data_IF_664910637014
#
_entry.id   IF_664910637014
#
_cell.length_a   1.000
_cell.length_b   1.000
_cell.length_c   1.000
_cell.angle_alpha   90.00
_cell.angle_beta   90.00
_cell.angle_gamma   90.00
#
_symmetry.space_group_name_H-M   'P 1'
#
loop_
_entity.id
_entity.type
_entity.pdbx_description
1 polymer ?
#
# COMPACT_ATOMS: atom_id res chain seq x y z
N UNK A 1 7.22 -8.13 -27.04
CA UNK A 1 7.06 -8.18 -25.55
C UNK A 1 5.69 -8.72 -24.72
N UNK A 2 5.39 -8.98 -24.13
CA UNK A 2 4.34 -9.19 -23.23
C UNK A 2 4.19 -8.12 -22.31
N UNK A 3 2.76 -7.64 -22.49
CA UNK A 3 1.59 -7.40 -21.89
C UNK A 3 1.90 -7.32 -20.53
N UNK A 4 1.82 -6.55 -19.65
CA UNK A 4 1.69 -6.89 -18.59
C UNK A 4 0.27 -7.28 -18.59
N UNK A 5 -0.72 -8.20 -17.32
CA UNK A 5 -1.73 -8.79 -17.48
C UNK A 5 -2.38 -7.87 -15.83
N UNK A 6 -2.71 -6.86 -16.30
CA UNK A 6 -3.49 -6.10 -15.36
C UNK A 6 -4.21 -6.50 -14.64
N UNK A 7 -5.42 -8.08 -14.75
CA UNK A 7 -5.84 -8.10 -13.76
C UNK A 7 -5.12 -9.11 -12.79
N UNK A 8 -4.16 -9.37 -12.41
CA UNK A 8 -3.41 -9.36 -11.42
C UNK A 8 -2.80 -8.93 -10.73
N UNK A 9 -2.68 -7.24 -11.04
CA UNK A 9 -2.17 -6.64 -10.27
C UNK A 9 -2.82 -6.18 -8.63
N UNK A 10 -2.50 -6.18 -8.04
CA UNK A 10 -3.29 -5.76 -6.80
C UNK A 10 -2.37 -4.55 -5.89
N UNK A 11 -3.07 -3.97 -5.08
CA UNK A 11 -2.92 -2.88 -4.35
C UNK A 11 -3.54 -2.25 -3.14
N UNK A 12 -3.05 -1.46 -2.50
CA UNK A 12 -3.33 -1.35 -1.15
C UNK A 12 -2.86 -0.21 -0.86
N UNK A 13 -3.67 0.55 -0.15
CA UNK A 13 -3.30 1.91 0.38
C UNK A 13 -3.10 1.32 1.83
N UNK A 14 -2.08 2.27 2.26
CA UNK A 14 -2.20 2.62 4.26
C UNK A 14 -2.02 3.77 4.56
N UNK A 15 -2.65 3.86 5.15
CA UNK A 15 -2.48 5.54 5.97
C UNK A 15 -1.94 5.20 7.84
N UNK A 16 -0.90 5.62 7.98
CA UNK A 16 -0.46 5.75 9.34
C UNK A 16 -0.75 6.99 10.46
N UNK A 17 -1.44 6.79 11.13
CA UNK A 17 -1.81 7.75 11.95
C UNK A 17 -1.23 7.82 13.46
N UNK A 18 -0.16 8.72 13.63
CA UNK A 18 0.66 8.20 15.11
C UNK A 18 0.50 8.24 16.04
N UNK A 19 -1.17 8.77 16.08
CA UNK A 19 -2.10 8.06 17.64
C UNK A 19 -2.63 6.68 17.43
N UNK A 20 -2.55 6.18 16.52
CA UNK A 20 -2.70 4.87 16.48
C UNK A 20 -1.60 3.79 16.61
N UNK A 21 -2.04 2.39 16.88
CA UNK A 21 -0.83 1.34 17.05
C UNK A 21 -0.30 0.70 15.75
N UNK A 22 -1.09 1.35 14.93
CA UNK A 22 -0.69 0.46 13.50
C UNK A 22 -1.62 1.26 12.38
N UNK A 23 -0.47 0.84 10.97
CA UNK A 23 -1.53 1.68 9.82
C UNK A 23 -2.56 0.70 9.88
N UNK A 24 -3.37 1.40 8.92
CA UNK A 24 -4.59 1.03 8.39
C UNK A 24 -5.17 0.78 6.69
N UNK A 25 -5.54 0.11 6.43
CA UNK A 25 -6.33 0.02 5.08
C UNK A 25 -7.21 0.75 4.65
N UNK A 26 -6.89 1.89 3.80
CA UNK A 26 -8.03 2.42 3.24
C UNK A 26 -8.55 2.20 2.21
N UNK A 27 -7.86 1.88 1.42
CA UNK A 27 -8.08 1.35 0.11
C UNK A 27 -7.63 0.25 -0.45
N UNK A 28 -8.26 -0.93 -1.16
CA UNK A 28 -7.65 -2.15 -1.87
C UNK A 28 -8.45 -2.32 -3.17
N UNK A 29 -7.39 -3.36 -3.75
CA UNK A 29 -8.65 -3.64 -5.18
C UNK A 29 -7.09 -4.44 -5.90
N UNK A 30 -7.42 -4.63 -6.99
CA UNK A 30 -6.96 -5.23 -8.19
C UNK A 30 -7.97 -5.23 -9.60
N UNK A 31 -6.48 -5.82 -10.56
CA UNK A 31 -7.52 -5.22 -11.77
C UNK A 31 -6.95 -3.86 -12.10
N UNK A 32 -8.20 -3.33 -12.47
CA UNK A 32 -8.98 -2.09 -12.77
C UNK A 32 -8.58 -1.19 -11.68
N UNK A 33 -9.12 -1.87 -10.95
CA UNK A 33 -9.52 -0.68 -9.55
C UNK A 33 -7.76 -0.47 -8.57
N UNK A 34 -6.98 -1.69 -8.99
CA UNK A 34 -5.55 -1.44 -8.63
C UNK A 34 -5.07 -0.32 -9.48
N UNK A 35 -5.27 0.15 -10.97
CA UNK A 35 -4.95 0.90 -11.13
C UNK A 35 -5.28 1.90 -10.77
N UNK A 36 -6.55 2.00 -10.92
CA UNK A 36 -7.27 3.10 -10.49
C UNK A 36 -6.49 3.96 -8.95
N UNK A 37 -6.62 3.13 -8.08
CA UNK A 37 -5.76 3.17 -6.85
C UNK A 37 -4.01 4.11 -6.71
N UNK A 38 -3.77 3.40 -7.54
CA UNK A 38 -2.12 3.87 -7.97
C UNK A 38 -2.45 5.09 -8.78
N UNK A 39 -3.23 5.24 -9.81
CA UNK A 39 -3.35 6.61 -10.47
C UNK A 39 -3.90 7.54 -9.50
N UNK A 40 -4.75 7.21 -8.70
CA UNK A 40 -4.84 8.52 -7.28
C UNK A 40 -3.86 8.58 -6.51
N UNK A 41 -3.00 7.37 -6.33
CA UNK A 41 -2.36 7.89 -5.24
C UNK A 41 -1.08 9.21 -6.03
N UNK A 42 -0.79 8.23 -6.85
CA UNK A 42 0.27 9.04 -7.46
C UNK A 42 -0.34 10.73 -7.81
N UNK A 43 -1.41 11.30 -8.43
CA UNK A 43 -2.00 12.16 -8.48
C UNK A 43 -1.56 13.10 -7.22
N UNK A 44 -2.08 12.54 -5.71
CA UNK A 44 -1.87 13.12 -4.19
C UNK A 44 -0.43 12.95 -3.94
N UNK A 45 0.55 12.68 -4.75
CA UNK A 45 2.03 12.66 -4.31
C UNK A 45 2.12 11.78 -3.31
N UNK A 46 1.37 10.72 -3.02
CA UNK A 46 1.60 9.45 -2.38
C UNK A 46 2.79 8.46 -2.96
N UNK A 47 3.42 7.98 -2.13
CA UNK A 47 4.88 7.51 -2.63
C UNK A 47 3.95 6.26 -2.52
N UNK A 48 4.72 5.53 -3.43
CA UNK A 48 4.71 3.70 -4.07
C UNK A 48 5.42 3.34 -3.93
N UNK A 49 5.66 2.11 -2.88
CA UNK A 49 6.14 0.83 -2.85
C UNK A 49 5.95 -0.09 -3.49
N UNK A 50 6.64 -1.09 -4.62
CA UNK A 50 6.58 -2.66 -5.44
C UNK A 50 7.01 -3.53 -4.72
N UNK A 51 5.52 -4.32 -3.90
CA UNK A 51 5.98 -5.33 -3.41
C UNK A 51 5.22 -6.04 -3.94
N UNK A 52 5.02 -7.14 -4.75
CA UNK A 52 3.84 -7.82 -4.99
C UNK A 52 3.08 -8.83 -4.08
N UNK A 53 4.51 -9.12 -2.96
CA UNK A 53 3.83 -10.55 -2.01
C UNK A 53 3.69 -9.68 -0.61
N UNK A 54 3.95 -8.20 -0.38
CA UNK A 54 3.27 -7.96 0.86
C UNK A 54 1.88 -7.46 0.09
N UNK A 55 1.81 -6.71 -1.08
CA UNK A 55 0.32 -6.20 -1.30
C UNK A 55 -0.54 -7.35 -1.63
N UNK A 56 -0.39 -8.65 -1.92
CA UNK A 56 -1.06 -10.02 -2.10
C UNK A 56 -1.61 -9.95 -0.28
N UNK A 57 -0.42 -10.07 0.70
CA UNK A 57 -0.60 -10.20 1.91
C UNK A 57 -2.10 -9.34 2.71
N UNK A 58 -1.83 -7.88 2.89
CA UNK A 58 -2.44 -7.10 2.67
C UNK A 58 -3.76 -6.81 2.31
N UNK A 59 -4.09 -7.53 0.83
CA UNK A 59 -4.88 -7.10 0.11
C UNK A 59 -6.38 -8.40 0.68
N UNK A 60 -5.59 -9.08 1.76
CA UNK A 60 -6.50 -10.07 2.46
C UNK A 60 -6.90 -9.06 4.03
N UNK A 61 -6.92 -8.38 3.83
CA UNK A 61 -7.58 -7.33 5.27
C UNK A 61 -8.38 -6.53 4.39
N UNK A 62 -9.22 -6.00 5.23
CA UNK A 62 -10.46 -5.57 5.06
C UNK A 62 -10.26 -3.89 5.41
N UNK A 63 -11.08 -2.99 4.06
CA UNK A 63 -10.74 -1.95 4.40
C UNK A 63 -11.37 -1.32 6.21
N UNK A 64 -10.56 -0.76 6.61
CA UNK A 64 -10.39 -0.34 7.94
C UNK A 64 -9.51 -0.95 9.19
N UNK A 65 -9.29 -2.34 8.45
CA UNK A 65 -8.26 -2.99 9.14
C UNK A 65 -6.94 -2.59 9.70
N UNK A 66 -6.44 -2.40 10.45
CA UNK A 66 -5.24 -2.00 10.97
C UNK A 66 -4.35 -3.62 10.57
N UNK A 67 -3.33 -3.13 10.03
CA UNK A 67 -2.33 -4.17 9.98
C UNK A 67 -1.89 -5.12 11.09
N UNK A 68 -1.64 -6.78 10.75
CA UNK A 68 -1.82 -7.18 11.86
C UNK A 68 0.14 -7.52 11.94
N UNK A 69 0.33 -7.70 13.99
CA UNK A 69 1.29 -7.44 14.08
C UNK A 69 2.90 -8.59 13.65
N UNK A 70 2.53 -9.27 12.40
CA UNK A 70 3.25 -9.88 12.05
C UNK A 70 4.02 -9.16 10.97
N UNK A 71 3.15 -7.86 10.72
CA UNK A 71 3.60 -6.96 9.02
C UNK A 71 4.25 -5.89 9.66
N UNK A 72 4.31 -5.55 11.14
CA UNK A 72 4.49 -4.76 11.77
C UNK A 72 6.32 -3.90 11.00
N UNK A 73 6.89 -5.15 11.44
CA UNK A 73 8.69 -4.56 11.08
C UNK A 73 8.62 -4.10 9.63
N UNK A 74 7.91 -4.94 8.31
CA UNK A 74 8.56 -4.58 7.25
C UNK A 74 7.33 -3.63 6.68
N UNK A 75 5.99 -2.78 7.28
CA UNK A 75 6.04 -1.67 6.71
C UNK A 75 6.30 -0.53 7.13
N UNK A 76 6.70 -0.73 8.63
CA UNK A 76 7.56 0.14 9.05
C UNK A 76 8.82 0.34 8.74
N UNK A 77 9.29 -0.33 7.80
CA UNK A 77 10.50 0.26 7.11
C UNK A 77 10.18 0.75 5.96
N UNK A 78 9.03 0.25 4.80
CA UNK A 78 8.18 1.08 4.14
C UNK A 78 8.35 3.10 4.59
N UNK A 79 7.54 2.97 5.40
CA UNK A 79 6.98 4.44 6.19
C UNK A 79 8.14 4.92 6.56
N UNK A 80 9.34 4.62 7.32
CA UNK A 80 10.61 4.94 7.17
C UNK A 80 11.18 5.49 6.15
N UNK A 81 11.17 4.47 4.99
CA UNK A 81 11.83 5.39 4.40
C UNK A 81 11.20 6.20 3.47
N UNK A 82 10.05 6.19 3.48
CA UNK A 82 9.14 7.85 2.82
C UNK A 82 9.23 8.59 4.16
N UNK A 83 9.41 8.43 5.09
CA UNK A 83 9.53 9.88 5.50
C UNK A 83 10.99 10.38 5.77
N UNK A 84 11.69 9.85 5.50
CA UNK A 84 12.93 10.17 4.94
C UNK A 84 13.49 10.71 3.32
N UNK A 85 12.26 10.35 2.57
CA UNK A 85 12.62 10.89 1.17
C UNK A 85 11.64 12.61 1.62
N UNK A 86 10.82 12.42 2.41
CA UNK A 86 9.67 13.68 2.55
C UNK A 86 10.61 14.73 3.30
N UNK A 87 11.68 14.16 3.91
CA UNK A 87 12.40 15.17 4.80
C UNK A 87 13.23 16.32 3.48
N UNK A 88 13.72 15.47 2.67
CA UNK A 88 14.84 16.09 1.93
C UNK A 88 14.58 17.41 1.20
#
# INVERSE_FOLDING_TARGET
>A
MKEKDLSKLTAVALEYNPDEDAPKVVASGKGALAQKILEKGKESGVPVHKDDKLANTLSKLEIGDMIPPELYEVVAEILIFVDAMDKI
#
